data_IF_214132583990
#
_entry.id   IF_214132583990
#
_cell.length_a   1.000
_cell.length_b   1.000
_cell.length_c   1.000
_cell.angle_alpha   90.00
_cell.angle_beta   90.00
_cell.angle_gamma   90.00
#
_symmetry.space_group_name_H-M   'P 1'
#
loop_
_entity.id
_entity.type
_entity.pdbx_description
1 polymer ?
#
# COMPACT_ATOMS: atom_id res chain seq x y z
N UNK A 1 -35.84 -23.04 27.63
CA UNK A 1 -35.06 -23.09 28.60
C UNK A 1 -34.27 -21.87 28.79
N UNK A 2 -33.39 -21.60 29.51
CA UNK A 2 -32.39 -20.11 30.38
C UNK A 2 -31.26 -20.68 29.94
N UNK A 3 -30.61 -19.71 29.06
CA UNK A 3 -29.16 -19.85 28.56
C UNK A 3 -28.28 -18.64 29.30
N UNK A 4 -27.53 -18.87 29.44
CA UNK A 4 -26.18 -18.04 30.24
C UNK A 4 -25.33 -17.91 29.28
N UNK A 5 -25.43 -16.49 29.07
CA UNK A 5 -24.14 -15.69 27.63
C UNK A 5 -23.51 -14.63 28.97
N UNK A 6 -22.02 -14.72 28.56
CA UNK A 6 -20.89 -14.04 28.71
C UNK A 6 -20.65 -12.85 27.56
N UNK A 7 -21.34 -12.10 28.16
CA UNK A 7 -21.34 -10.48 27.05
C UNK A 7 -20.00 -9.04 28.09
N UNK A 8 -19.36 -9.43 27.20
CA UNK A 8 -18.27 -8.29 28.14
C UNK A 8 -17.87 -8.39 29.45
N UNK A 9 -17.93 -8.17 30.20
CA UNK A 9 -17.59 -8.67 32.01
C UNK A 9 -18.97 -9.34 32.30
N UNK A 10 -20.00 -9.52 31.86
CA UNK A 10 -21.33 -9.07 32.22
C UNK A 10 -21.84 -10.75 32.23
N UNK A 11 -22.79 -11.27 33.32
CA UNK A 11 -23.55 -13.18 32.46
C UNK A 11 -24.93 -12.49 32.21
N UNK A 12 -25.50 -12.32 31.19
CA UNK A 12 -26.87 -12.39 30.68
C UNK A 12 -27.08 -13.60 30.57
N UNK A 13 -29.02 -13.79 30.98
CA UNK A 13 -29.89 -14.96 31.05
C UNK A 13 -30.79 -14.41 29.72
N UNK A 14 -30.73 -15.28 28.36
CA UNK A 14 -31.65 -15.29 27.60
C UNK A 14 -32.33 -16.11 27.74
N UNK A 15 -34.00 -16.28 27.72
CA UNK A 15 -34.90 -17.26 27.56
C UNK A 15 -34.77 -17.91 25.44
N UNK A 16 -34.72 -18.65 25.77
CA UNK A 16 -34.74 -19.68 24.33
C UNK A 16 -35.28 -20.81 24.13
N UNK A 17 -35.54 -21.32 22.95
CA UNK A 17 -36.38 -22.57 23.00
C UNK A 17 -35.37 -23.71 23.27
N UNK A 18 -35.40 -24.56 23.48
CA UNK A 18 -34.61 -25.76 23.90
C UNK A 18 -34.21 -26.48 22.19
N UNK A 19 -35.38 -26.82 21.43
CA UNK A 19 -35.39 -27.46 20.63
C UNK A 19 -34.72 -27.02 19.54
N UNK A 20 -35.01 -26.33 19.07
CA UNK A 20 -34.12 -24.89 18.13
C UNK A 20 -32.90 -24.68 18.46
N UNK A 21 -31.99 -24.94 19.99
CA UNK A 21 -31.13 -24.36 20.13
C UNK A 21 -29.64 -25.78 20.45
N UNK A 22 -30.79 -26.63 19.98
CA UNK A 22 -30.00 -28.37 19.71
C UNK A 22 -29.61 -28.22 18.54
N UNK A 23 -30.62 -28.17 17.38
CA UNK A 23 -30.58 -27.87 16.31
C UNK A 23 -29.67 -26.84 15.73
N UNK A 24 -28.87 -25.96 16.29
CA UNK A 24 -28.45 -24.89 16.00
C UNK A 24 -26.96 -25.40 16.59
N UNK A 25 -26.76 -26.05 17.40
CA UNK A 25 -25.68 -26.53 18.05
C UNK A 25 -25.44 -27.49 17.22
N UNK A 26 -25.79 -28.54 16.62
CA UNK A 26 -25.68 -29.50 15.96
C UNK A 26 -25.55 -30.62 16.53
N UNK A 27 -25.98 -31.22 18.18
CA UNK A 27 -25.64 -32.01 19.07
C UNK A 27 -26.00 -33.14 18.65
N UNK A 28 -26.12 -34.08 17.52
CA UNK A 28 -26.94 -35.27 17.46
C UNK A 28 -27.83 -35.50 17.98
N UNK A 29 -28.01 -36.88 17.65
CA UNK A 29 -29.23 -37.67 18.13
C UNK A 29 -29.87 -37.51 19.83
N UNK A 30 -30.94 -37.10 19.94
CA UNK A 30 -31.15 -36.55 21.48
C UNK A 30 -32.10 -37.84 22.07
N UNK A 31 -32.02 -39.41 21.28
CA UNK A 31 -32.69 -40.20 22.25
C UNK A 31 -31.99 -40.64 23.51
N UNK A 32 -33.25 -40.83 24.50
CA UNK A 32 -32.88 -41.81 25.68
C UNK A 32 -32.02 -40.36 26.57
N UNK A 33 -32.19 -39.04 26.38
CA UNK A 33 -31.76 -38.00 27.37
C UNK A 33 -32.62 -37.51 28.13
N UNK A 34 -32.56 -37.30 29.54
CA UNK A 34 -33.23 -36.21 29.80
C UNK A 34 -33.40 -35.36 29.50
N UNK A 35 -34.66 -34.01 29.33
CA UNK A 35 -34.92 -32.85 29.44
C UNK A 35 -33.52 -31.85 30.24
N UNK A 36 -33.04 -32.28 31.21
CA UNK A 36 -32.34 -31.60 32.06
C UNK A 36 -30.53 -31.51 31.87
N UNK A 37 -30.36 -33.19 30.96
CA UNK A 37 -29.34 -33.51 30.66
C UNK A 37 -29.32 -32.67 28.85
N UNK A 38 -30.08 -32.64 28.67
CA UNK A 38 -29.89 -31.95 27.25
C UNK A 38 -29.71 -30.07 27.10
N UNK A 39 -30.61 -30.12 28.04
CA UNK A 39 -29.78 -28.47 28.49
C UNK A 39 -28.50 -28.48 28.89
N UNK A 40 -28.07 -29.08 29.60
CA UNK A 40 -26.68 -29.01 30.43
C UNK A 40 -25.74 -28.85 29.16
N UNK A 41 -26.10 -29.67 28.31
CA UNK A 41 -24.93 -29.98 26.91
C UNK A 41 -24.74 -29.10 25.93
N UNK A 42 -26.06 -28.12 26.02
CA UNK A 42 -26.65 -27.31 25.42
C UNK A 42 -25.49 -25.85 26.01
N UNK A 43 -25.68 -25.85 27.66
CA UNK A 43 -25.07 -24.81 27.91
C UNK A 43 -23.18 -25.01 27.85
N UNK A 44 -22.89 -26.64 27.74
CA UNK A 44 -21.68 -26.72 27.70
C UNK A 44 -20.97 -26.73 26.34
N UNK A 45 -21.82 -26.63 25.41
CA UNK A 45 -21.22 -26.70 23.83
C UNK A 45 -21.37 -24.91 23.73
N UNK A 46 -22.39 -23.95 24.05
CA UNK A 46 -22.51 -22.82 24.14
C UNK A 46 -21.18 -22.11 24.48
N UNK A 47 -20.57 -22.18 25.81
CA UNK A 47 -19.81 -21.93 26.60
C UNK A 47 -18.54 -22.11 25.93
N UNK A 48 -18.50 -23.24 25.51
CA UNK A 48 -16.93 -23.85 24.46
C UNK A 48 -16.81 -23.09 23.06
N UNK A 49 -18.53 -22.73 22.64
CA UNK A 49 -17.92 -22.09 21.47
C UNK A 49 -18.02 -20.22 21.41
N UNK A 50 -18.81 -19.76 22.37
CA UNK A 50 -19.44 -18.68 22.79
C UNK A 50 -18.40 -17.47 23.85
N UNK A 51 -19.21 -19.02 25.12
CA UNK A 51 -18.19 -17.91 26.31
C UNK A 51 -16.68 -18.41 26.80
N UNK A 52 -15.74 -18.28 25.55
CA UNK A 52 -14.80 -18.72 26.14
C UNK A 52 -13.89 -17.54 26.18
N UNK A 53 -12.57 -17.74 26.79
CA UNK A 53 -12.12 -16.47 27.54
C UNK A 53 -11.24 -15.64 26.15
N UNK A 54 -11.38 -16.64 25.46
CA UNK A 54 -9.99 -16.25 24.04
C UNK A 54 -11.29 -16.00 22.37
N UNK A 55 -11.91 -16.50 22.56
CA UNK A 55 -13.63 -15.93 21.69
C UNK A 55 -13.86 -14.32 21.91
N UNK A 56 -13.77 -14.48 23.23
CA UNK A 56 -14.23 -12.62 23.71
C UNK A 56 -12.71 -11.76 23.23
N UNK A 57 -11.50 -12.45 23.50
CA UNK A 57 -10.44 -11.49 23.28
C UNK A 57 -10.20 -11.22 21.37
N UNK A 58 -10.72 -12.50 21.00
CA UNK A 58 -10.27 -12.03 19.05
C UNK A 58 -11.66 -10.92 19.12
N UNK A 59 -12.41 -11.35 19.40
CA UNK A 59 -13.89 -10.24 18.79
C UNK A 59 -13.50 -8.91 19.38
N UNK A 60 -12.58 -8.66 20.49
CA UNK A 60 -12.63 -7.73 20.95
C UNK A 60 -11.26 -7.13 20.67
N UNK A 61 -10.40 -8.13 19.84
CA UNK A 61 -9.10 -6.94 19.07
C UNK A 61 -9.52 -6.86 17.68
N UNK A 62 -10.48 -7.50 16.98
CA UNK A 62 -10.27 -7.33 15.58
C UNK A 62 -11.88 -6.40 15.16
N UNK A 63 -12.80 -6.01 16.40
CA UNK A 63 -13.79 -5.09 16.55
C UNK A 63 -13.55 -3.53 16.04
N UNK A 64 -12.17 -3.52 15.51
CA UNK A 64 -11.34 -2.17 14.86
C UNK A 64 -10.31 -2.47 14.30
N UNK A 65 -10.07 -2.95 13.90
CA UNK A 65 -8.91 -3.94 13.20
C UNK A 65 -9.27 -3.10 11.52
N UNK A 66 -9.93 -2.38 11.11
CA UNK A 66 -10.53 -2.48 9.94
C UNK A 66 -9.26 -1.64 9.26
N UNK A 67 -8.16 -1.86 8.13
CA UNK A 67 -7.12 -0.86 7.66
C UNK A 67 -7.19 0.37 7.57
N UNK A 68 -9.01 0.88 7.16
CA UNK A 68 -9.21 2.81 7.04
C UNK A 68 -9.60 2.74 8.58
N UNK A 69 -9.19 2.43 9.64
CA UNK A 69 -9.65 2.79 10.73
C UNK A 69 -9.00 3.94 11.53
N UNK A 70 -9.50 5.24 12.19
CA UNK A 70 -8.63 5.88 12.79
C UNK A 70 -7.59 5.72 13.44
N UNK A 71 -6.51 6.34 13.42
CA UNK A 71 -5.60 5.87 14.73
C UNK A 71 -5.95 6.38 16.02
N UNK A 72 -5.20 5.73 16.87
CA UNK A 72 -5.63 6.07 18.18
C UNK A 72 -4.79 7.26 18.37
N UNK A 73 -5.21 8.49 19.67
CA UNK A 73 -4.63 9.40 19.74
C UNK A 73 -3.17 9.40 20.64
N UNK A 74 -2.13 9.96 19.93
CA UNK A 74 -0.76 10.12 20.54
C UNK A 74 -0.96 10.41 21.76
N UNK A 75 -1.66 11.56 22.12
CA UNK A 75 -1.75 12.30 22.89
C UNK A 75 -1.67 11.46 24.70
N UNK A 76 -1.83 9.92 24.64
CA UNK A 76 -2.34 9.11 25.77
C UNK A 76 -3.77 9.45 26.36
N UNK A 77 -4.48 10.19 25.79
CA UNK A 77 -6.23 10.75 25.85
C UNK A 77 -6.96 9.82 25.65
N UNK A 78 -7.90 9.10 25.91
CA UNK A 78 -8.68 8.28 25.20
C UNK A 78 -9.34 8.58 23.97
N UNK A 79 -9.70 7.97 23.26
CA UNK A 79 -10.26 8.12 21.48
C UNK A 79 -9.21 8.02 20.03
N UNK A 80 -9.49 8.03 19.45
CA UNK A 80 -9.39 8.11 17.59
C UNK A 80 -9.19 9.28 17.64
N UNK A 81 -8.10 9.65 16.76
CA UNK A 81 -7.91 10.75 16.03
C UNK A 81 -9.14 11.37 15.50
N UNK A 82 -10.15 12.25 15.40
CA UNK A 82 -11.05 12.69 14.36
C UNK A 82 -10.44 13.50 13.08
N UNK A 83 -10.15 12.75 12.12
CA UNK A 83 -10.38 13.60 11.06
C UNK A 83 -11.48 13.54 10.61
N UNK A 84 -11.08 15.01 10.30
CA UNK A 84 -12.91 15.85 9.90
C UNK A 84 -12.75 15.76 8.58
N UNK A 85 -13.65 15.93 7.80
CA UNK A 85 -14.48 15.57 6.05
C UNK A 85 -15.18 16.69 6.19
N UNK A 86 -14.93 17.74 5.52
CA UNK A 86 -15.98 19.05 5.42
C UNK A 86 -17.21 18.52 4.20
N UNK A 87 -17.09 17.07 3.98
CA UNK A 87 -18.01 16.97 2.69
C UNK A 87 -18.96 15.82 3.66
N UNK A 88 -18.59 15.23 4.75
CA UNK A 88 -19.32 13.89 5.32
C UNK A 88 -19.11 13.74 7.06
N UNK A 89 -20.38 14.27 7.47
CA UNK A 89 -20.57 13.91 8.97
C UNK A 89 -20.02 12.66 9.49
N UNK A 90 -19.64 11.26 8.80
CA UNK A 90 -18.90 10.41 9.33
C UNK A 90 -17.41 10.63 9.45
N UNK A 91 -16.51 10.64 10.40
CA UNK A 91 -15.04 10.58 10.71
C UNK A 91 -14.47 9.66 9.59
N UNK A 92 -13.76 10.80 8.98
CA UNK A 92 -12.61 10.45 7.89
C UNK A 92 -12.19 8.99 8.34
N UNK A 93 -11.81 8.10 7.48
CA UNK A 93 -11.55 6.83 7.85
C UNK A 93 -9.39 6.96 7.36
N UNK A 94 -8.40 6.17 8.05
CA UNK A 94 -7.09 6.66 7.55
C UNK A 94 -6.63 5.61 6.08
N UNK A 95 -6.84 6.73 5.03
CA UNK A 95 -6.64 6.03 4.05
C UNK A 95 -5.51 5.86 3.33
N UNK A 96 -4.57 6.63 4.20
CA UNK A 96 -3.07 6.57 3.65
C UNK A 96 -2.15 5.47 3.55
N UNK A 97 -2.82 4.31 4.24
CA UNK A 97 -2.33 2.98 3.80
C UNK A 97 -2.49 2.16 2.60
N UNK A 98 -3.75 2.58 2.01
CA UNK A 98 -4.20 2.47 1.15
C UNK A 98 -3.34 2.42 -0.48
N UNK A 99 -2.49 3.62 -0.26
CA UNK A 99 -1.27 4.40 -1.29
C UNK A 99 0.12 3.69 -1.03
N UNK A 100 0.01 3.06 -1.56
CA UNK A 100 1.53 2.06 -1.51
C UNK A 100 2.79 3.11 -2.21
N UNK A 101 3.55 3.59 -1.36
CA UNK A 101 4.46 4.22 -1.50
C UNK A 101 5.55 3.75 -2.97
N UNK A 102 5.64 4.14 -4.11
CA UNK A 102 6.05 4.12 -5.35
C UNK A 102 7.36 5.11 -6.00
N UNK A 103 8.08 5.35 -4.46
CA UNK A 103 9.02 6.06 -4.56
C UNK A 103 10.47 5.38 -5.39
N UNK A 104 10.69 3.99 -5.22
CA UNK A 104 11.50 3.30 -5.28
C UNK A 104 11.09 2.91 -6.94
N UNK A 105 10.35 2.41 -7.07
CA UNK A 105 9.55 1.68 -8.46
C UNK A 105 9.80 3.38 -9.10
N UNK A 106 9.64 3.54 -8.97
CA UNK A 106 9.52 5.78 -9.86
C UNK A 106 11.03 5.84 -10.17
N UNK A 107 12.02 5.81 -8.96
CA UNK A 107 13.50 5.78 -8.99
C UNK A 107 14.00 5.01 -9.83
N UNK A 108 14.06 4.08 -10.26
CA UNK A 108 14.29 2.51 -10.21
C UNK A 108 14.56 3.08 -12.06
N UNK A 109 12.76 2.82 -12.46
CA UNK A 109 12.21 3.35 -13.60
C UNK A 109 13.03 4.79 -14.27
N UNK A 110 13.26 5.50 -13.97
CA UNK A 110 13.92 6.69 -14.12
C UNK A 110 15.58 6.39 -14.25
N UNK A 111 16.29 5.70 -13.57
CA UNK A 111 17.64 5.28 -13.77
C UNK A 111 17.56 4.34 -14.82
N UNK A 112 16.45 3.13 -15.15
CA UNK A 112 16.35 2.66 -16.39
C UNK A 112 16.20 3.54 -17.44
N UNK A 113 15.35 4.65 -17.50
CA UNK A 113 15.22 5.88 -18.90
C UNK A 113 16.29 6.29 -19.48
N UNK A 114 16.63 6.79 -18.12
CA UNK A 114 18.14 7.70 -18.04
C UNK A 114 19.35 6.77 -18.84
N UNK A 115 19.49 5.11 -18.15
CA UNK A 115 20.99 4.65 -18.98
C UNK A 115 20.34 3.94 -20.12
N UNK A 116 19.20 3.35 -20.29
CA UNK A 116 18.88 3.63 -22.23
C UNK A 116 19.07 4.50 -22.81
N UNK A 117 18.79 5.46 -22.63
CA UNK A 117 19.05 7.19 -23.03
C UNK A 117 20.31 7.13 -23.74
N UNK A 118 21.36 7.48 -22.32
CA UNK A 118 22.81 7.74 -22.37
C UNK A 118 23.22 6.71 -23.38
N UNK A 119 22.81 5.29 -23.19
CA UNK A 119 23.72 4.14 -23.29
C UNK A 119 23.32 4.27 -25.28
N UNK A 120 22.07 4.45 -25.65
CA UNK A 120 21.62 5.26 -26.81
C UNK A 120 22.58 5.57 -27.39
N UNK A 121 22.84 7.28 -27.14
CA UNK A 121 23.61 8.28 -27.98
C UNK A 121 25.45 7.89 -27.76
N UNK A 122 25.65 7.19 -26.61
CA UNK A 122 27.21 6.61 -26.61
C UNK A 122 27.36 5.60 -27.51
N UNK A 123 26.54 4.68 -28.17
CA UNK A 123 26.34 3.62 -29.56
C UNK A 123 26.61 4.73 -30.70
N UNK A 124 25.54 5.60 -30.83
CA UNK A 124 25.35 5.94 -32.64
C UNK A 124 26.36 7.02 -32.34
N UNK A 125 27.01 8.23 -31.35
CA UNK A 125 27.74 9.32 -31.30
C UNK A 125 29.01 9.12 -31.21
N UNK A 126 29.47 9.99 -31.45
CA UNK A 126 30.81 10.05 -31.00
C UNK A 126 31.01 9.90 -29.40
N UNK A 127 31.94 9.68 -28.62
CA UNK A 127 32.10 9.25 -27.18
C UNK A 127 32.45 11.07 -26.45
N UNK A 128 32.81 12.26 -26.89
CA UNK A 128 33.37 13.49 -26.92
C UNK A 128 31.43 13.95 -26.86
N UNK A 129 30.97 13.83 -28.38
CA UNK A 129 29.24 14.20 -28.45
C UNK A 129 28.42 13.75 -27.32
N UNK A 130 29.27 12.82 -27.56
CA UNK A 130 27.59 11.95 -26.19
C UNK A 130 27.33 12.15 -25.04
N UNK A 131 28.82 12.62 -24.88
CA UNK A 131 28.90 12.84 -23.58
C UNK A 131 28.75 14.38 -23.04
N UNK A 132 29.29 15.56 -23.96
CA UNK A 132 28.75 17.09 -24.18
C UNK A 132 26.90 16.54 -23.80
N UNK A 133 25.88 15.92 -24.85
CA UNK A 133 24.86 15.94 -24.79
C UNK A 133 24.30 15.57 -23.47
N UNK A 134 24.70 14.22 -22.91
CA UNK A 134 24.22 13.66 -21.44
C UNK A 134 24.03 14.88 -20.63
N UNK A 135 25.54 15.57 -20.47
CA UNK A 135 25.79 16.09 -19.11
C UNK A 135 24.73 17.33 -19.11
N UNK A 136 24.81 18.11 -20.70
CA UNK A 136 24.05 19.50 -20.71
C UNK A 136 22.20 19.34 -20.99
N UNK A 137 22.20 18.21 -21.61
CA UNK A 137 20.65 18.18 -21.86
C UNK A 137 20.00 17.27 -20.83
N UNK A 138 20.81 16.05 -20.37
CA UNK A 138 19.64 14.62 -19.78
C UNK A 138 20.03 15.57 -18.72
N UNK A 139 21.90 15.70 -17.67
CA UNK A 139 21.78 16.04 -16.46
C UNK A 139 21.79 17.24 -15.91
N UNK A 140 21.22 18.53 -17.06
CA UNK A 140 20.98 19.76 -17.22
C UNK A 140 22.57 20.64 -16.72
N UNK A 141 23.42 20.11 -16.59
CA UNK A 141 24.67 20.82 -15.90
C UNK A 141 24.62 22.27 -16.86
N UNK A 142 24.97 23.48 -16.93
CA UNK A 142 24.58 24.86 -17.23
C UNK A 142 25.79 25.02 -17.91
N UNK A 143 26.11 25.26 -19.20
CA UNK A 143 27.13 25.52 -20.47
C UNK A 143 28.31 25.96 -19.62
N UNK A 144 28.02 26.93 -18.49
CA UNK A 144 29.11 27.76 -18.13
C UNK A 144 29.73 27.19 -16.78
N UNK A 145 29.31 25.97 -16.16
CA UNK A 145 29.64 25.08 -15.17
C UNK A 145 30.56 23.95 -15.91
N UNK A 146 29.94 23.17 -17.06
CA UNK A 146 30.81 22.32 -17.87
C UNK A 146 31.81 23.19 -18.39
N UNK A 147 31.97 24.39 -19.18
CA UNK A 147 33.27 24.74 -19.48
C UNK A 147 34.37 25.25 -18.93
N UNK A 148 34.26 25.19 -17.69
CA UNK A 148 34.75 25.71 -16.47
C UNK A 148 35.58 24.42 -15.68
N UNK A 149 34.69 23.48 -15.96
CA UNK A 149 35.37 21.89 -15.17
C UNK A 149 36.10 21.45 -16.31
N UNK A 150 36.21 21.77 -18.07
CA UNK A 150 36.82 21.10 -18.57
C UNK A 150 37.90 22.49 -19.40
N UNK A 151 37.92 23.65 -18.83
CA UNK A 151 39.30 24.75 -19.29
C UNK A 151 38.86 25.18 -20.40
N UNK A 152 37.28 24.91 -21.21
CA UNK A 152 37.10 25.90 -22.32
C UNK A 152 36.12 26.99 -22.57
N UNK A 153 36.33 27.68 -23.59
CA UNK A 153 35.50 28.84 -23.41
C UNK A 153 33.91 28.49 -23.02
N UNK A 154 32.74 29.14 -22.73
CA UNK A 154 31.74 28.85 -23.31
C UNK A 154 31.40 28.88 -24.37
N UNK A 155 31.80 29.90 -25.26
CA UNK A 155 31.42 29.86 -26.59
C UNK A 155 31.95 28.88 -27.41
N UNK A 156 33.00 27.99 -27.25
CA UNK A 156 33.72 26.93 -27.77
C UNK A 156 32.64 25.48 -27.66
N UNK A 157 32.53 25.12 -26.16
CA UNK A 157 30.97 24.57 -25.89
C UNK A 157 29.96 24.51 -26.53
N UNK A 158 29.20 25.86 -27.20
CA UNK A 158 28.08 26.13 -27.78
C UNK A 158 28.73 25.28 -29.19
N UNK A 159 29.28 25.93 -29.79
CA UNK A 159 29.62 25.33 -31.18
C UNK A 159 29.79 23.52 -31.55
N UNK A 160 30.51 23.06 -30.20
CA UNK A 160 30.35 21.58 -30.40
C UNK A 160 29.21 21.05 -30.22
N UNK A 161 28.55 22.04 -29.29
CA UNK A 161 27.01 21.26 -28.91
C UNK A 161 26.11 21.22 -30.03
N UNK A 162 25.81 22.15 -30.96
CA UNK A 162 25.35 22.46 -32.45
C UNK A 162 25.79 21.32 -33.18
N UNK A 163 27.32 21.24 -33.06
CA UNK A 163 27.11 20.09 -34.22
C UNK A 163 27.23 19.05 -33.20
N UNK A 164 26.91 18.49 -32.25
CA UNK A 164 26.78 16.88 -31.63
C UNK A 164 25.11 17.17 -32.01
N UNK A 165 24.28 18.01 -31.99
CA UNK A 165 22.69 18.04 -32.36
C UNK A 165 22.46 18.12 -33.49
N UNK A 166 23.41 18.49 -34.49
CA UNK A 166 23.44 18.63 -36.02
C UNK A 166 23.65 16.91 -36.36
N UNK A 167 24.55 16.24 -35.78
CA UNK A 167 25.21 15.01 -35.98
C UNK A 167 24.07 13.78 -35.17
N UNK A 168 23.38 14.36 -34.36
CA UNK A 168 22.11 13.51 -33.31
C UNK A 168 21.11 13.75 -34.43
N UNK A 169 20.43 14.62 -34.91
CA UNK A 169 19.79 14.68 -35.91
C UNK A 169 19.44 14.13 -37.18
N UNK A 170 20.83 14.07 -37.45
CA UNK A 170 21.19 13.24 -39.01
C UNK A 170 20.86 11.23 -38.74
N UNK A 171 21.40 11.14 -37.50
CA UNK A 171 21.17 10.36 -37.07
C UNK A 171 19.89 9.63 -36.61
N UNK A 172 18.99 10.51 -35.62
CA UNK A 172 17.53 10.40 -35.26
C UNK A 172 16.55 11.54 -36.01
N UNK A 173 16.35 11.37 -37.20
CA UNK A 173 15.49 12.34 -38.11
C UNK A 173 14.49 12.49 -37.83
N UNK A 174 13.63 11.53 -36.85
CA UNK A 174 12.50 11.72 -36.99
C UNK A 174 12.32 11.32 -35.12
N UNK A 175 10.91 12.11 -35.03
CA UNK A 175 10.61 11.24 -33.06
C UNK A 175 10.36 9.81 -32.66
N UNK A 176 10.09 9.61 -34.40
CA UNK A 176 9.74 7.82 -34.00
C UNK A 176 10.71 6.53 -34.27
N UNK A 177 11.69 7.41 -34.34
CA UNK A 177 13.33 6.62 -34.74
C UNK A 177 14.04 6.44 -33.44
N UNK A 178 13.20 6.30 -32.26
CA UNK A 178 13.58 6.18 -30.96
C UNK A 178 12.53 4.79 -30.86
N UNK A 179 12.87 3.87 -31.00
CA UNK A 179 12.55 2.71 -31.00
C UNK A 179 13.45 1.91 -29.77
N UNK A 180 13.74 2.60 -28.57
CA UNK A 180 14.07 1.78 -27.70
C UNK A 180 13.23 0.17 -27.39
N UNK A 181 14.21 -0.55 -27.83
CA UNK A 181 13.47 -1.85 -27.87
C UNK A 181 12.80 -2.25 -26.68
N UNK A 182 11.60 -2.34 -26.71
CA UNK A 182 11.38 -2.61 -24.84
C UNK A 182 11.54 -4.07 -25.27
N UNK A 183 12.23 -4.59 -24.77
CA UNK A 183 12.73 -6.25 -24.29
C UNK A 183 11.60 -6.72 -23.76
#
# INVERSE_FOLDING_TARGET
MKIKVSYDNTKQTLEVDRDEMWLSLSLGDADGMTSAEMEKRIQEKFNELFNRPEYNNWHRHDRHSSPTSAPKKLDGTKGRVQLVDDESDEPAGNTIDLFPDMTDVINRDKQYEYEAVCGMLRKYLKPEQAELLIEIHINKVPKQEYAARNGITPSAVSHRLETAEKNFKKVFPTSSSFSIARG
#
